data_IF_338255036100
#
_entry.id   IF_338255036100
#
_cell.length_a   1.000
_cell.length_b   1.000
_cell.length_c   1.000
_cell.angle_alpha   90.00
_cell.angle_beta   90.00
_cell.angle_gamma   90.00
#
_symmetry.space_group_name_H-M   'P 1'
#
loop_
_entity.id
_entity.type
_entity.pdbx_description
1 polymer ?
#
# COMPACT_ATOMS: atom_id res chain seq x y z
N UNK A 1 -4.07 4.74 26.06
CA UNK A 1 -4.36 6.47 26.50
C UNK A 1 -5.44 7.36 25.29
N UNK A 2 -5.53 8.59 25.34
CA UNK A 2 -5.86 9.30 24.87
C UNK A 2 -4.78 10.23 24.14
N UNK A 3 -3.15 10.25 25.18
CA UNK A 3 -1.99 10.77 24.27
C UNK A 3 -1.44 9.66 23.50
N UNK A 4 -1.81 8.57 23.22
CA UNK A 4 -1.36 7.84 21.85
C UNK A 4 -1.24 8.24 20.70
N UNK A 5 -1.90 9.20 20.14
CA UNK A 5 -2.34 9.85 18.85
C UNK A 5 -0.94 10.85 18.84
N UNK A 6 -0.71 11.41 19.92
CA UNK A 6 0.24 12.17 19.99
C UNK A 6 1.95 11.81 19.69
N UNK A 7 2.19 10.81 20.12
CA UNK A 7 3.47 10.02 19.96
C UNK A 7 3.55 8.34 19.28
N UNK A 8 2.78 8.17 18.47
CA UNK A 8 2.54 6.83 17.81
C UNK A 8 3.53 6.67 16.45
N UNK A 9 3.67 7.48 16.03
CA UNK A 9 4.99 7.27 14.87
C UNK A 9 6.05 6.99 15.60
N UNK A 10 6.09 7.97 16.71
CA UNK A 10 7.90 7.68 17.36
C UNK A 10 8.31 6.44 17.80
N UNK A 11 6.99 5.86 18.76
CA UNK A 11 6.44 5.24 19.16
C UNK A 11 6.91 3.52 17.71
N UNK A 12 6.48 3.65 16.86
CA UNK A 12 6.64 2.45 15.44
C UNK A 12 7.89 2.76 15.22
N UNK A 13 8.57 3.76 15.08
CA UNK A 13 9.83 4.21 14.44
C UNK A 13 10.70 3.39 15.35
N UNK A 14 10.54 3.23 16.59
CA UNK A 14 11.53 3.03 18.16
C UNK A 14 11.48 1.36 17.94
N UNK A 15 10.17 0.68 17.41
CA UNK A 15 9.53 -0.79 17.35
C UNK A 15 10.17 -0.83 16.69
N UNK A 16 10.43 -0.33 14.92
CA UNK A 16 11.08 -0.99 14.08
C UNK A 16 12.33 -0.69 14.02
N UNK A 17 12.95 0.43 14.56
CA UNK A 17 14.43 0.23 14.88
C UNK A 17 15.41 -1.14 15.42
N UNK A 18 14.24 -1.37 16.57
CA UNK A 18 14.34 -2.27 17.45
C UNK A 18 15.02 -3.99 17.05
N UNK A 19 14.10 -4.40 16.10
CA UNK A 19 13.73 -5.40 15.35
C UNK A 19 14.78 -5.08 14.03
N UNK A 20 15.30 -4.23 13.59
CA UNK A 20 15.94 -3.80 12.95
C UNK A 20 17.45 -4.21 12.82
N UNK A 21 17.60 -4.00 14.45
CA UNK A 21 18.94 -4.18 14.89
C UNK A 21 19.13 -5.72 14.92
N UNK A 22 18.02 -6.09 15.97
CA UNK A 22 17.93 -7.77 16.29
C UNK A 22 17.10 -8.11 15.99
N UNK A 23 16.80 -9.09 14.82
CA UNK A 23 15.24 -10.02 14.54
C UNK A 23 14.88 -10.30 15.55
N UNK A 24 15.63 -11.10 16.98
CA UNK A 24 14.87 -12.19 17.05
C UNK A 24 13.97 -11.22 18.72
N UNK A 25 14.39 -10.03 18.57
CA UNK A 25 13.41 -8.88 19.39
C UNK A 25 11.87 -8.12 18.58
N UNK A 26 11.72 -9.07 17.41
CA UNK A 26 10.52 -9.28 16.56
C UNK A 26 9.51 -10.01 17.48
N UNK A 27 9.26 -11.42 17.90
CA UNK A 27 8.68 -11.98 18.09
C UNK A 27 7.92 -11.24 19.50
N UNK A 28 8.64 -10.70 20.70
CA UNK A 28 8.32 -9.83 21.73
C UNK A 28 7.45 -8.71 21.18
N UNK A 29 8.02 -7.88 20.00
CA UNK A 29 7.26 -6.94 19.99
C UNK A 29 6.10 -7.10 19.11
N UNK A 30 5.80 -8.38 18.31
CA UNK A 30 4.77 -8.68 17.63
C UNK A 30 3.24 -8.88 18.96
N UNK A 31 4.28 -9.53 19.74
CA UNK A 31 2.96 -10.12 20.88
C UNK A 31 2.80 -8.87 21.88
N UNK A 32 3.10 -7.83 21.89
CA UNK A 32 3.25 -6.69 22.22
C UNK A 32 2.31 -6.10 21.75
N UNK A 33 2.31 -5.80 20.06
CA UNK A 33 1.07 -5.12 19.39
C UNK A 33 0.19 -6.10 19.67
N UNK A 34 0.26 -6.99 19.18
CA UNK A 34 -1.31 -8.46 19.83
C UNK A 34 -2.27 -8.69 21.21
N UNK A 35 -1.21 -8.46 22.27
CA UNK A 35 -1.86 -8.22 22.99
C UNK A 35 -2.53 -6.98 23.93
N UNK A 36 -1.79 -5.81 22.94
CA UNK A 36 -2.79 -4.48 23.04
C UNK A 36 -3.32 -4.21 22.19
N UNK A 37 -4.32 -5.18 21.36
CA UNK A 37 -4.53 -4.54 20.33
C UNK A 37 -5.93 -3.48 20.80
N UNK A 38 -6.05 -2.33 20.19
CA UNK A 38 -6.90 -1.33 20.25
C UNK A 38 -8.11 -1.99 19.81
N UNK A 39 -9.64 -2.02 20.40
CA UNK A 39 -10.79 -2.00 20.36
C UNK A 39 -11.95 -1.36 20.27
N UNK A 40 -12.84 -0.64 19.04
CA UNK A 40 -13.50 0.46 19.21
C UNK A 40 -12.91 1.66 18.90
N UNK A 41 -11.89 1.88 18.17
CA UNK A 41 -10.85 2.76 17.96
C UNK A 41 -10.66 2.52 16.29
N UNK A 42 -10.81 3.09 15.88
CA UNK A 42 -10.31 2.58 14.31
C UNK A 42 -9.05 2.86 14.03
N UNK A 43 -9.05 4.77 14.05
CA UNK A 43 -7.81 5.36 13.92
C UNK A 43 -6.82 4.15 14.32
N UNK A 44 -6.54 3.78 15.69
CA UNK A 44 -5.62 3.16 16.53
C UNK A 44 -5.56 1.55 16.26
N UNK A 45 -6.84 0.76 15.30
CA UNK A 45 -6.77 -0.46 14.92
C UNK A 45 -5.91 0.02 13.29
N UNK A 46 -6.33 1.30 12.51
CA UNK A 46 -5.48 1.20 11.54
C UNK A 46 -3.84 1.37 11.77
N UNK A 47 -3.41 2.30 12.95
CA UNK A 47 -2.11 2.24 13.29
C UNK A 47 -1.10 1.29 13.69
N UNK A 48 -2.17 0.12 14.42
CA UNK A 48 -1.60 -1.47 14.66
C UNK A 48 -1.17 -2.11 13.38
N UNK A 49 -2.31 -1.74 12.65
CA UNK A 49 -1.89 -3.05 11.60
C UNK A 49 -0.62 -2.14 10.64
N UNK A 50 -1.02 -0.70 10.16
CA UNK A 50 0.34 -0.08 9.83
C UNK A 50 1.88 -0.89 10.62
N UNK A 51 2.13 -0.74 12.01
CA UNK A 51 3.03 -1.34 12.74
C UNK A 51 3.84 -3.01 12.48
N UNK A 52 1.82 -3.56 12.04
CA UNK A 52 2.18 -5.10 11.68
C UNK A 52 2.85 -5.42 10.00
N UNK A 53 2.32 -4.47 9.28
CA UNK A 53 3.04 -4.28 8.01
C UNK A 53 4.51 -4.04 7.72
N UNK A 54 4.56 -2.95 8.86
CA UNK A 54 6.42 -2.70 8.88
C UNK A 54 6.73 -4.15 9.76
N UNK A 55 6.46 -4.29 10.28
CA UNK A 55 6.74 -5.75 11.23
C UNK A 55 7.12 -6.87 10.08
N UNK A 56 6.32 -7.20 9.52
CA UNK A 56 6.59 -8.08 8.02
C UNK A 56 7.70 -7.84 7.24
N UNK A 57 8.14 -6.76 6.74
CA UNK A 57 9.94 -6.48 6.58
C UNK A 57 10.67 -7.00 6.99
N UNK A 58 10.70 -7.63 8.13
CA UNK A 58 11.93 -7.91 9.62
C UNK A 58 11.52 -9.24 9.80
N UNK A 59 10.73 -9.92 9.28
CA UNK A 59 10.62 -11.55 9.38
C UNK A 59 11.82 -12.12 8.65
N UNK A 60 12.90 -12.43 9.45
CA UNK A 60 14.32 -13.08 8.90
C UNK A 60 14.23 -14.79 8.92
N UNK A 61 13.48 -15.20 10.31
CA UNK A 61 13.76 -16.80 10.41
C UNK A 61 11.88 -16.88 10.71
N UNK A 62 11.44 -18.16 10.42
CA UNK A 62 10.43 -18.98 10.65
C UNK A 62 9.77 -18.55 12.10
N UNK A 63 11.01 -18.85 13.11
CA UNK A 63 10.71 -18.72 14.83
C UNK A 63 10.40 -17.13 14.77
N UNK A 64 10.44 -16.48 13.86
CA UNK A 64 10.20 -14.85 14.65
C UNK A 64 8.71 -14.44 14.75
N UNK A 65 7.68 -15.26 13.31
CA UNK A 65 6.49 -15.06 12.92
C UNK A 65 5.70 -16.44 13.32
N UNK A 66 5.99 -17.70 13.55
CA UNK A 66 5.50 -18.57 13.88
C UNK A 66 4.68 -18.94 15.34
N UNK A 67 5.68 -18.60 16.76
CA UNK A 67 4.78 -17.86 17.82
C UNK A 67 3.68 -17.08 17.82
N UNK A 68 3.86 -16.48 17.02
CA UNK A 68 2.56 -15.12 16.77
C UNK A 68 1.82 -15.18 15.75
N UNK A 69 1.79 -16.10 14.91
CA UNK A 69 1.10 -16.42 13.53
C UNK A 69 -0.42 -16.52 13.47
N UNK A 70 -0.52 -17.51 14.49
CA UNK A 70 -1.97 -17.90 14.61
C UNK A 70 -3.00 -16.14 15.63
N UNK A 71 -2.29 -16.22 16.24
CA UNK A 71 -2.61 -14.64 16.68
C UNK A 71 -2.85 -13.45 16.00
N UNK A 72 -2.27 -13.47 15.14
CA UNK A 72 -2.17 -12.35 13.82
C UNK A 72 -2.99 -12.58 13.27
N UNK A 73 -3.10 -13.78 12.37
CA UNK A 73 -4.02 -13.93 11.58
C UNK A 73 -5.59 -14.05 12.06
N UNK A 74 -6.01 -14.43 13.42
CA UNK A 74 -7.49 -13.99 13.79
C UNK A 74 -7.80 -12.78 13.74
N UNK A 75 -6.31 -12.04 14.33
CA UNK A 75 -6.62 -10.28 14.10
C UNK A 75 -6.92 -10.13 13.11
N UNK A 76 -5.69 -10.36 11.88
CA UNK A 76 -5.78 -9.62 10.38
C UNK A 76 -7.58 -9.84 10.07
N UNK A 77 -7.48 -11.77 9.90
CA UNK A 77 -8.91 -11.98 9.55
C UNK A 77 -10.50 -10.80 9.88
N UNK A 78 -10.19 -10.84 11.13
CA UNK A 78 -11.31 -9.64 11.79
C UNK A 78 -11.53 -8.53 11.45
N UNK A 79 -10.34 -7.95 11.31
CA UNK A 79 -10.25 -6.31 10.84
C UNK A 79 -10.74 -6.45 9.13
N UNK A 80 -10.46 -7.29 8.55
CA UNK A 80 -10.78 -7.55 6.71
C UNK A 80 -12.59 -7.68 6.88
N UNK A 81 -13.15 -7.89 8.11
CA UNK A 81 -14.22 -8.23 7.75
C UNK A 81 -14.99 -6.94 8.75
N UNK A 82 -13.95 -6.21 9.06
CA UNK A 82 -14.52 -4.80 9.99
C UNK A 82 -15.80 -4.11 9.19
N UNK A 83 -17.16 -3.59 9.77
CA UNK A 83 -17.66 -2.88 9.28
C UNK A 83 -17.52 -1.35 8.85
N UNK A 84 -16.26 -0.73 9.81
CA UNK A 84 -15.54 0.31 9.34
C UNK A 84 -14.31 0.08 8.23
N UNK A 85 -15.12 0.62 6.96
CA UNK A 85 -14.61 0.85 5.83
C UNK A 85 -12.84 0.43 5.53
N UNK A 86 -12.27 1.98 6.25
CA UNK A 86 -10.98 1.93 6.50
C UNK A 86 -9.88 1.00 7.55
N UNK A 87 -11.10 0.64 8.40
CA UNK A 87 -9.91 -0.85 9.03
C UNK A 87 -10.09 -1.85 8.20
N UNK A 88 -10.50 -2.57 7.43
CA UNK A 88 -11.11 -3.46 6.45
C UNK A 88 -10.32 -3.30 5.57
N UNK A 89 -10.17 -2.03 4.82
CA UNK A 89 -9.00 -2.03 3.62
C UNK A 89 -7.59 -1.71 4.19
N UNK A 90 -7.13 -0.92 4.85
CA UNK A 90 -5.90 -1.31 5.54
C UNK A 90 -5.61 -2.86 6.02
N UNK A 91 -6.28 -3.56 6.50
CA UNK A 91 -5.85 -4.78 6.85
C UNK A 91 -5.59 -5.77 5.63
N UNK A 92 -6.92 -5.75 4.11
CA UNK A 92 -6.37 -6.11 3.44
C UNK A 92 -5.16 -5.75 2.53
N UNK A 93 -4.59 -4.32 2.62
CA UNK A 93 -3.45 -4.06 1.89
C UNK A 93 -2.00 -4.67 2.91
N UNK A 94 -2.34 -4.72 4.14
CA UNK A 94 -1.52 -5.34 4.93
C UNK A 94 -1.30 -6.64 4.43
N UNK A 95 -2.30 -7.35 4.43
CA UNK A 95 -1.87 -9.13 3.59
C UNK A 95 -1.62 -9.12 2.84
N UNK A 96 -2.26 -7.94 1.68
CA UNK A 96 -1.53 -8.40 0.27
C UNK A 96 0.07 -7.48 0.47
N UNK A 97 0.44 -7.31 0.96
CA UNK A 97 1.81 -6.11 0.73
C UNK A 97 2.97 -7.15 0.45
N UNK A 98 3.98 -6.26 -0.38
CA UNK A 98 4.71 -7.68 -1.35
C UNK A 98 5.50 -8.29 0.22
N UNK A 99 5.65 -7.69 1.43
CA UNK A 99 6.41 -8.18 2.70
C UNK A 99 6.03 -9.41 3.27
N UNK A 100 4.19 -9.15 3.57
CA UNK A 100 3.69 -10.70 3.97
C UNK A 100 3.12 -11.50 2.92
N UNK A 101 3.12 -10.91 1.79
CA UNK A 101 3.38 -12.20 0.20
C UNK A 101 4.33 -13.12 0.41
N UNK A 102 5.66 -11.89 0.19
CA UNK A 102 6.83 -12.97 0.72
C UNK A 102 7.69 -13.24 1.89
N UNK A 103 6.70 -13.52 2.56
CA UNK A 103 6.97 -14.08 4.07
C UNK A 103 6.05 -14.92 3.92
N UNK A 104 5.14 -15.20 3.53
CA UNK A 104 3.94 -16.44 3.75
C UNK A 104 4.44 -17.43 2.45
N UNK A 105 5.27 -17.03 1.40
CA UNK A 105 5.87 -17.61 0.51
C UNK A 105 6.79 -18.73 0.66
N UNK A 106 7.67 -18.05 1.77
CA UNK A 106 9.12 -18.24 2.59
C UNK A 106 8.73 -19.16 3.59
N UNK A 107 7.91 -19.40 4.35
CA UNK A 107 7.87 -19.77 5.34
C UNK A 107 6.32 -20.50 5.26
N UNK A 108 5.98 -21.62 4.06
CA UNK A 108 4.95 -21.93 3.44
C UNK A 108 3.80 -22.33 4.31
N UNK A 109 4.20 -23.59 4.95
CA UNK A 109 3.11 -24.18 6.25
C UNK A 109 3.12 -23.00 7.13
N UNK A 110 3.61 -22.11 7.89
CA UNK A 110 2.70 -21.14 8.53
C UNK A 110 2.16 -19.95 8.18
N UNK A 111 2.13 -20.23 6.79
CA UNK A 111 1.88 -19.48 5.54
C UNK A 111 0.71 -19.47 5.49
N UNK A 112 0.39 -21.20 5.11
CA UNK A 112 -1.23 -22.48 5.17
C UNK A 112 -2.34 -22.13 6.00
N UNK A 113 -1.55 -21.96 7.35
CA UNK A 113 -2.05 -21.95 8.89
C UNK A 113 -2.58 -20.54 8.99
N UNK A 114 -1.99 -19.65 8.81
CA UNK A 114 -2.66 -18.09 8.64
C UNK A 114 -3.65 -17.97 7.93
N UNK A 115 -3.36 -18.50 6.42
CA UNK A 115 -4.61 -18.26 5.58
C UNK A 115 -5.64 -19.16 5.72
N UNK A 116 -5.62 -20.37 6.42
CA UNK A 116 -6.70 -20.83 6.95
C UNK A 116 -7.75 -20.44 7.86
N UNK A 117 -6.92 -19.31 8.75
CA UNK A 117 -6.99 -18.92 9.59
C UNK A 117 -8.24 -17.59 9.10
N UNK A 118 -7.65 -16.92 7.85
CA UNK A 118 -8.09 -15.60 7.56
C UNK A 118 -9.40 -15.78 6.44
N UNK A 119 -9.24 -16.67 5.63
CA UNK A 119 -10.24 -17.50 4.81
C UNK A 119 -11.19 -17.00 4.19
N UNK A 120 -11.86 -17.71 5.82
CA UNK A 120 -13.38 -17.44 6.08
C UNK A 120 -14.14 -15.98 6.32
N UNK A 121 -13.06 -15.13 6.72
CA UNK A 121 -13.36 -13.36 7.12
C UNK A 121 -12.69 -12.72 5.71
N UNK A 122 -11.72 -13.29 4.73
CA UNK A 122 -11.67 -12.92 3.39
C UNK A 122 -13.03 -13.28 2.46
N UNK A 123 -13.27 -14.22 2.74
CA UNK A 123 -14.51 -14.69 1.48
C UNK A 123 -15.68 -14.04 1.82
N UNK A 124 -16.10 -13.63 3.02
CA UNK A 124 -16.86 -13.48 3.39
C UNK A 124 -17.21 -11.97 2.94
N UNK A 125 -16.01 -11.02 3.56
CA UNK A 125 -15.94 -9.77 3.01
C UNK A 125 -15.59 -9.70 1.66
N UNK A 126 -15.00 -10.41 0.72
CA UNK A 126 -15.38 -10.65 -0.84
C UNK A 126 -16.72 -10.52 -0.94
N UNK A 127 -17.75 -11.12 -0.42
CA UNK A 127 -19.11 -11.53 -1.46
C UNK A 127 -19.80 -11.01 -0.44
N UNK A 128 -19.43 -10.11 0.71
CA UNK A 128 -20.80 -9.64 1.19
C UNK A 128 -20.18 -8.32 1.83
N UNK A 129 -19.49 -7.36 1.74
CA UNK A 129 -19.05 -6.05 2.49
C UNK A 129 -19.37 -4.79 2.04
N UNK A 130 -20.29 -4.18 2.55
CA UNK A 130 -21.09 -3.00 2.02
C UNK A 130 -20.51 -2.13 0.53
N UNK A 131 -19.29 -2.07 1.18
CA UNK A 131 -18.28 -1.37 0.27
C UNK A 131 -17.47 -2.21 -0.97
N UNK A 132 -17.96 -1.89 -2.56
CA UNK A 132 -17.87 -2.66 -3.12
C UNK A 132 -16.14 -2.51 -3.59
N UNK A 133 -15.72 -1.44 -3.07
CA UNK A 133 -14.32 -1.13 -3.59
C UNK A 133 -13.32 -2.61 -2.60
N UNK A 134 -13.92 -2.09 -1.22
CA UNK A 134 -13.42 -3.21 -0.39
C UNK A 134 -13.21 -4.78 -0.68
N UNK A 135 -14.84 -5.20 -0.80
CA UNK A 135 -14.76 -6.38 -2.01
C UNK A 135 -14.14 -6.52 -2.86
N UNK A 136 -13.26 -5.78 -4.08
CA UNK A 136 -12.29 -6.15 -4.91
C UNK A 136 -11.53 -6.08 -4.26
N UNK A 137 -10.90 -5.55 -3.50
CA UNK A 137 -9.48 -5.56 -2.80
C UNK A 137 -8.95 -6.68 -1.53
N UNK A 138 -10.52 -7.54 -1.31
CA UNK A 138 -10.87 -8.89 -0.82
C UNK A 138 -10.44 -9.81 -2.29
N UNK A 139 -10.98 -9.84 -3.41
CA UNK A 139 -10.80 -10.64 -4.27
C UNK A 139 -9.48 -10.44 -4.34
N UNK A 140 -9.01 -9.09 -4.90
CA UNK A 140 -7.11 -9.15 -5.17
C UNK A 140 -6.67 -9.68 -4.35
N UNK A 141 -6.52 -9.61 -2.93
CA UNK A 141 -6.38 -10.65 -1.91
C UNK A 141 -6.32 -12.11 -2.10
N UNK A 142 -7.41 -12.42 -1.85
CA UNK A 142 -7.65 -13.81 -2.17
C UNK A 142 -7.19 -14.34 -3.22
N UNK A 143 -7.34 -13.91 -4.79
CA UNK A 143 -6.60 -14.85 -5.80
C UNK A 143 -5.24 -14.27 -5.65
N UNK A 144 -4.41 -13.59 -5.24
CA UNK A 144 -2.92 -13.64 -4.53
C UNK A 144 -2.54 -14.83 -4.04
N UNK A 145 -3.17 -15.34 -3.00
CA UNK A 145 -3.00 -16.27 -2.60
C UNK A 145 -3.41 -17.52 -2.84
N UNK A 146 -4.66 -17.57 -4.07
CA UNK A 146 -4.79 -18.77 -4.49
C UNK A 146 -3.77 -19.37 -5.70
N UNK A 147 -3.35 -18.15 -6.48
CA UNK A 147 -2.47 -18.59 -7.09
C UNK A 147 -0.97 -19.41 -6.67
N UNK A 148 -0.49 -18.92 -5.28
CA UNK A 148 0.12 -19.03 -4.34
C UNK A 148 -0.50 -20.95 -3.72
N UNK A 149 -1.07 -21.22 -4.12
CA UNK A 149 -1.19 -22.75 -3.93
C UNK A 149 -2.06 -23.00 -2.57
N UNK A 150 -2.69 -21.72 -2.09
CA UNK A 150 -3.36 -21.97 -0.62
C UNK A 150 -4.37 -22.57 -0.53
N UNK A 151 -4.97 -22.39 -1.48
CA UNK A 151 -6.30 -23.21 -1.57
C UNK A 151 -6.56 -24.64 -1.96
N UNK A 152 -7.20 -25.30 -0.78
CA UNK A 152 -7.21 -26.89 -0.88
C UNK A 152 -9.05 -26.97 -1.05
N UNK A 153 -9.60 -26.02 -0.86
CA UNK A 153 -11.09 -26.73 -0.54
C UNK A 153 -12.10 -25.87 -1.67
N UNK A 154 -11.33 -25.69 -2.78
CA UNK A 154 -12.49 -24.90 -3.79
C UNK A 154 -12.06 -23.51 -4.20
N UNK A 155 -12.42 -23.49 -5.09
CA UNK A 155 -12.18 -22.04 -5.64
C UNK A 155 -13.66 -20.62 -5.52
N UNK A 156 -13.45 -20.08 -4.40
CA UNK A 156 -14.34 -19.52 -3.52
C UNK A 156 -14.11 -18.38 -4.79
N UNK A 157 -13.50 -17.80 -5.62
CA UNK A 157 -13.83 -16.47 -6.89
C UNK A 157 -14.68 -17.01 -7.54
N UNK A 158 -15.44 -18.27 -8.18
CA UNK A 158 -16.49 -19.08 -8.78
C UNK A 158 -17.76 -18.09 -8.44
N UNK A 159 -17.97 -18.04 -7.14
CA UNK A 159 -19.07 -17.60 -6.72
C UNK A 159 -19.62 -15.88 -7.04
N UNK A 160 -18.71 -15.24 -7.44
CA UNK A 160 -18.77 -13.70 -8.11
C UNK A 160 -18.72 -13.37 -9.12
N UNK A 161 -19.84 -12.40 -9.20
CA UNK A 161 -20.34 -11.98 -10.65
C UNK A 161 -19.22 -11.32 -10.74
N UNK A 162 -18.48 -11.43 -12.24
CA UNK A 162 -17.60 -10.77 -13.00
C UNK A 162 -18.69 -9.20 -13.26
N UNK A 163 -19.46 -9.06 -13.24
CA UNK A 163 -20.47 -7.73 -13.51
C UNK A 163 -20.12 -6.45 -12.83
N UNK A 164 -19.38 -6.53 -11.31
CA UNK A 164 -18.81 -5.37 -10.71
C UNK A 164 -17.60 -5.07 -11.48
N UNK A 165 -16.88 -5.63 -12.31
CA UNK A 165 -15.68 -4.95 -12.88
C UNK A 165 -15.66 -3.64 -13.69
N UNK A 166 -16.97 -4.01 -14.71
CA UNK A 166 -17.19 -3.07 -15.12
C UNK A 166 -17.89 -1.83 -15.31
N UNK A 167 -18.81 -1.78 -14.18
CA UNK A 167 -19.23 -0.65 -13.54
C UNK A 167 -18.21 0.31 -12.76
N UNK A 168 -17.14 -0.33 -12.53
CA UNK A 168 -16.27 0.10 -11.33
C UNK A 168 -15.19 0.79 -12.10
N UNK A 169 -15.05 0.77 -13.27
CA UNK A 169 -13.95 1.04 -14.34
C UNK A 169 -14.40 2.67 -14.54
N UNK A 170 -15.69 2.72 -14.96
CA UNK A 170 -17.00 4.19 -15.09
C UNK A 170 -16.90 4.79 -13.77
N UNK A 171 -16.98 4.34 -12.84
CA UNK A 171 -17.02 4.95 -11.61
C UNK A 171 -15.45 5.27 -11.03
N UNK A 172 -14.43 5.04 -11.46
CA UNK A 172 -13.13 5.42 -11.12
C UNK A 172 -12.71 6.45 -11.90
N UNK A 173 -13.29 6.14 -13.53
CA UNK A 173 -12.96 7.14 -14.12
C UNK A 173 -13.64 8.82 -14.42
N UNK A 174 -14.79 8.46 -13.06
CA UNK A 174 -15.88 9.20 -13.45
C UNK A 174 -15.14 9.82 -12.23
N UNK A 175 -14.57 9.40 -11.13
CA UNK A 175 -13.88 10.15 -9.54
C UNK A 175 -12.80 10.90 -10.24
N UNK A 176 -12.03 10.16 -10.81
CA UNK A 176 -10.64 11.09 -11.31
C UNK A 176 -11.16 12.30 -12.11
N UNK A 177 -11.68 12.27 -13.40
CA UNK A 177 -12.56 13.22 -14.14
C UNK A 177 -12.99 14.70 -13.17
N UNK A 178 -13.35 14.40 -11.89
CA UNK A 178 -14.01 15.28 -10.93
C UNK A 178 -13.22 15.72 -10.04
N UNK A 179 -11.80 15.34 -9.85
CA UNK A 179 -10.32 16.00 -9.23
C UNK A 179 -9.96 16.97 -10.24
N UNK A 180 -10.07 16.94 -11.69
CA UNK A 180 -9.59 17.62 -12.44
C UNK A 180 -9.23 19.13 -12.14
N UNK A 181 -8.88 20.47 -11.70
CA UNK A 181 -9.28 22.09 -12.07
C UNK A 181 -9.46 22.21 -13.42
N UNK A 182 -10.48 22.40 -13.67
CA UNK A 182 -11.06 23.24 -14.70
C UNK A 182 -10.09 24.68 -14.80
N UNK A 183 -9.33 24.79 -15.54
CA UNK A 183 -8.75 26.20 -15.97
C UNK A 183 -8.90 26.25 -17.21
N UNK A 184 -10.02 27.40 -17.71
CA UNK A 184 -10.63 28.39 -18.34
C UNK A 184 -10.73 29.60 -18.30
N UNK A 185 -9.90 30.38 -19.57
CA UNK A 185 -10.73 31.70 -19.49
C UNK A 185 -9.23 32.80 -18.83
N UNK A 186 -9.15 33.54 -20.05
CA UNK A 186 -9.52 33.91 -21.17
C UNK A 186 -8.48 35.26 -21.56
N UNK A 187 -8.34 34.86 -23.18
CA UNK A 187 -7.39 36.04 -23.79
C UNK A 187 -8.43 36.23 -25.47
N UNK A 188 -8.81 37.55 -25.40
CA UNK A 188 -9.32 38.13 -26.55
C UNK A 188 -8.54 38.27 -27.94
N UNK A 189 -9.02 38.24 -28.65
CA UNK A 189 -8.63 37.97 -30.09
C UNK A 189 -8.10 39.75 -30.50
N UNK A 190 -7.62 40.15 -31.74
CA UNK A 190 -7.76 41.39 -32.47
C UNK A 190 -6.68 42.64 -31.82
N UNK A 191 -5.63 42.29 -32.91
CA UNK A 191 -5.67 43.38 -34.16
C UNK A 191 -3.83 43.65 -34.46
N UNK A 192 -3.27 43.48 -35.90
CA UNK A 192 -2.93 44.12 -36.41
C UNK A 192 -2.40 43.28 -37.68
N UNK A 193 -2.62 43.40 -39.18
CA UNK A 193 -2.19 43.18 -39.87
C UNK A 193 -1.33 44.47 -40.05
N UNK A 194 -0.17 44.27 -40.74
CA UNK A 194 0.38 44.34 -42.50
C UNK A 194 2.19 43.59 -42.82
N UNK A 195 2.40 43.19 -44.02
CA UNK A 195 3.29 43.19 -44.83
C UNK A 195 4.26 41.78 -44.89
N UNK A 196 4.27 40.89 -45.91
CA UNK A 196 5.45 40.13 -45.84
C UNK A 196 6.25 40.62 -47.20
N UNK A 197 7.63 39.87 -46.77
CA UNK A 197 8.43 39.61 -48.06
C UNK A 197 9.61 38.84 -47.56
N UNK A 198 9.86 38.15 -48.56
CA UNK A 198 11.08 37.15 -49.13
C UNK A 198 12.07 37.73 -48.71
N UNK A 199 13.01 36.22 -48.17
CA UNK A 199 13.90 35.46 -48.74
C UNK A 199 14.57 34.40 -48.63
N UNK A 200 15.35 33.51 -49.16
CA UNK A 200 15.62 32.18 -49.01
C UNK A 200 17.42 32.90 -48.34
N UNK A 201 17.82 31.73 -47.78
CA UNK A 201 19.39 31.35 -47.85
C UNK A 201 19.97 30.46 -46.96
N UNK A 202 20.80 29.39 -47.51
CA UNK A 202 21.69 29.17 -47.03
C UNK A 202 22.01 28.59 -45.71
N UNK A 203 21.93 27.41 -45.35
CA UNK A 203 23.04 26.39 -44.57
C UNK A 203 24.87 26.70 -44.77
N UNK A 204 25.71 26.45 -43.55
CA UNK A 204 26.41 25.80 -43.66
C UNK A 204 27.00 26.13 -41.90
N UNK A 205 27.72 24.63 -41.43
CA UNK A 205 28.75 24.02 -40.64
C UNK A 205 29.48 25.23 -39.68
N UNK A 206 30.00 24.89 -39.03
CA UNK A 206 30.57 23.70 -37.86
C UNK A 206 30.83 23.95 -36.47
N UNK A 207 31.01 22.93 -35.58
CA UNK A 207 31.63 22.45 -34.63
C UNK A 207 33.58 23.51 -34.49
N UNK A 208 33.77 23.71 -33.16
CA UNK A 208 34.56 23.40 -31.80
C UNK A 208 34.78 24.35 -31.09
N UNK A 209 34.56 23.39 -29.84
CA UNK A 209 35.39 23.08 -28.98
C UNK A 209 36.18 24.02 -28.65
N UNK A 210 36.20 24.08 -26.69
CA UNK A 210 37.31 24.28 -25.58
C UNK A 210 37.62 25.31 -25.18
N UNK A 211 37.61 26.16 -23.92
CA UNK A 211 37.89 25.75 -22.90
C UNK A 211 38.23 26.64 -21.62
N UNK A 212 37.98 26.32 -20.74
CA UNK A 212 38.78 27.34 -19.39
C UNK A 212 38.26 28.35 -18.86
N UNK A 213 37.84 28.70 -17.55
CA UNK A 213 39.10 28.28 -16.41
C UNK A 213 39.21 29.59 -15.59
N UNK A 214 38.88 29.22 -14.11
CA UNK A 214 39.47 30.06 -13.45
C UNK A 214 38.19 30.81 -12.44
N UNK A 215 37.87 30.22 -11.28
CA UNK A 215 39.06 30.39 -10.10
C UNK A 215 39.04 31.25 -8.55
N UNK A 216 38.21 30.95 -7.34
CA UNK A 216 38.15 31.96 -6.71
C UNK A 216 38.14 31.03 -5.47
N UNK A 217 39.49 31.01 -4.75
CA UNK A 217 39.03 30.84 -3.24
C UNK A 217 39.90 32.19 -2.08
N UNK A 218 39.36 33.08 -1.57
CA UNK A 218 40.05 34.06 -0.78
C UNK A 218 39.88 33.21 0.70
N UNK A 219 41.64 33.75 1.51
CA UNK A 219 41.60 32.82 2.63
C UNK A 219 41.27 33.15 3.89
N UNK A 220 41.88 32.95 5.17
CA UNK A 220 42.32 33.31 6.79
C UNK A 220 41.20 33.68 7.12
N UNK A 221 41.09 33.84 8.31
CA UNK A 221 41.63 33.37 9.62
C UNK A 221 41.09 32.22 10.57
#
# INVERSE_FOLDING_TARGET
TQAYTSYHQQLMYCMIQFVSKDHVLYTPIARGVLKYWPVGNAFKEIVFLIVLEELFEYVLAESDLAPVARTMGLRLGKCMSSIQQQVADRALACWNSPACVRVMNTYEKVGQDMFDLIRPNLVATMLSHWNVLTQQKARTAYKTYYNMGYEKAGNALDNVNDDNESELNSDESRFHKSQSPKHEATLHGSDNNHDGQEDKEQQQHAVHVEEGGGGGMGGVA
#
